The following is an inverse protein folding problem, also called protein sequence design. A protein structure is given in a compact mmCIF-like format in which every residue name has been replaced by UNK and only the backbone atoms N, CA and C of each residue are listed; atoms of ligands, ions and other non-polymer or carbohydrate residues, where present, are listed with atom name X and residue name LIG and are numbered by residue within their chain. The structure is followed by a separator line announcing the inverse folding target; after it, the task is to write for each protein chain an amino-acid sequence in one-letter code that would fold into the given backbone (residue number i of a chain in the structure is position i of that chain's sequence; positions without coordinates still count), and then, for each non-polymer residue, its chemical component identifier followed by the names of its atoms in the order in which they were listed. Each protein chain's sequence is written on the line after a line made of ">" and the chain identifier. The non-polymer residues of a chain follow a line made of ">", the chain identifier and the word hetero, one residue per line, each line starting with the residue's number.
data_IF_841875806796
#
_entry.id   IF_841875806796
#
_cell.length_a   1.000
_cell.length_b   1.000
_cell.length_c   1.000
_cell.angle_alpha   90.00
_cell.angle_beta   90.00
_cell.angle_gamma   90.00
#
_symmetry.space_group_name_H-M   'P 1'
#
loop_
_entity.id
_entity.type
_entity.pdbx_description
1 polymer ?
#
# COMPACT_ATOMS: atom_id res chain seq x y z
N UNK A 1 5.67 19.35 30.84
CA UNK A 1 5.14 17.44 29.98
C UNK A 1 5.71 17.55 28.85
N UNK A 2 7.08 17.27 28.56
CA UNK A 2 8.03 17.52 27.45
C UNK A 2 7.43 16.26 26.47
N UNK A 3 6.85 16.56 25.40
CA UNK A 3 5.95 15.51 24.16
C UNK A 3 7.92 15.18 23.53
N UNK A 4 9.07 14.04 24.02
CA UNK A 4 9.83 13.67 23.47
C UNK A 4 9.88 13.01 22.40
N UNK A 5 9.88 13.30 20.76
CA UNK A 5 9.61 12.60 19.95
C UNK A 5 10.60 10.82 19.92
N UNK A 6 10.25 10.28 20.48
CA UNK A 6 11.18 8.84 20.51
C UNK A 6 10.74 8.49 19.06
N UNK A 7 11.65 8.80 18.44
CA UNK A 7 12.28 8.20 17.12
C UNK A 7 12.07 7.11 17.21
N UNK A 8 11.00 6.02 16.34
CA UNK A 8 10.78 4.75 16.14
C UNK A 8 11.98 4.29 15.49
N UNK A 9 12.25 3.20 15.92
CA UNK A 9 13.88 2.33 15.78
C UNK A 9 12.78 2.09 14.82
N UNK A 10 13.78 2.23 13.49
CA UNK A 10 13.87 1.90 11.86
C UNK A 10 14.38 0.05 11.86
N UNK A 11 13.58 -0.60 12.76
CA UNK A 11 14.16 -1.65 12.86
C UNK A 11 12.81 -2.76 11.83
N UNK A 12 13.58 -2.54 10.95
CA UNK A 12 12.91 -3.15 10.08
C UNK A 12 13.80 -4.84 10.05
N UNK A 13 13.40 -5.62 10.77
CA UNK A 13 14.35 -7.25 10.48
C UNK A 13 14.42 -6.88 9.41
N UNK A 14 15.79 -6.75 8.75
CA UNK A 14 16.17 -7.82 7.70
C UNK A 14 15.76 -8.90 7.20
N UNK A 15 14.76 -9.24 6.60
CA UNK A 15 13.89 -10.10 6.40
C UNK A 15 14.72 -11.04 5.94
N UNK A 16 15.05 -12.32 6.80
CA UNK A 16 16.44 -13.70 6.57
C UNK A 16 15.92 -13.90 5.45
N UNK A 17 16.83 -14.41 4.54
CA UNK A 17 17.00 -14.68 3.27
C UNK A 17 16.77 -16.39 3.29
N UNK A 18 16.73 -16.66 4.62
CA UNK A 18 16.61 -18.26 4.63
C UNK A 18 15.37 -19.00 5.15
N UNK A 19 14.20 -18.05 5.67
CA UNK A 19 12.79 -18.19 5.56
C UNK A 19 12.26 -18.74 4.67
N UNK A 20 12.54 -18.36 3.28
CA UNK A 20 12.32 -18.62 1.40
C UNK A 20 13.05 -19.22 1.22
N UNK A 21 14.19 -19.75 0.57
CA UNK A 21 15.16 -19.46 -0.24
C UNK A 21 14.41 -19.95 -1.16
N UNK A 22 13.60 -20.86 -1.50
CA UNK A 22 12.52 -21.21 -2.68
C UNK A 22 12.33 -20.03 -3.75
N UNK A 23 11.98 -18.83 -3.16
CA UNK A 23 11.30 -17.69 -3.42
C UNK A 23 12.51 -17.03 -4.15
N UNK A 24 13.49 -16.56 -3.26
CA UNK A 24 14.50 -15.83 -3.56
C UNK A 24 15.88 -16.41 -4.44
N UNK A 25 15.57 -18.01 -4.92
CA UNK A 25 16.42 -18.13 -5.70
C UNK A 25 15.88 -18.20 -7.21
N UNK A 26 14.46 -18.16 -7.23
CA UNK A 26 13.62 -18.76 -8.07
C UNK A 26 13.59 -17.32 -9.32
N UNK A 27 13.46 -15.89 -8.60
CA UNK A 27 13.39 -14.47 -8.82
C UNK A 27 14.31 -13.56 -8.10
N UNK A 28 15.35 -13.38 -8.66
CA UNK A 28 16.54 -12.28 -7.35
C UNK A 28 16.07 -10.83 -7.39
N UNK A 29 14.86 -10.52 -8.22
CA UNK A 29 14.17 -9.10 -7.84
C UNK A 29 12.64 -9.17 -7.79
N UNK A 30 12.71 -10.51 -7.36
CA UNK A 30 11.18 -10.19 -6.68
C UNK A 30 10.52 -8.94 -5.73
N UNK A 31 11.82 -9.27 -4.64
CA UNK A 31 11.63 -8.28 -3.91
C UNK A 31 11.32 -6.37 -4.37
N UNK A 32 12.55 -6.33 -5.48
CA UNK A 32 12.35 -5.19 -5.63
C UNK A 32 10.95 -5.15 -6.66
N UNK A 33 10.63 -5.99 -7.28
CA UNK A 33 9.54 -5.65 -8.24
C UNK A 33 8.49 -6.00 -7.74
N UNK A 34 7.64 -6.86 -6.23
CA UNK A 34 6.71 -6.63 -5.36
C UNK A 34 6.77 -4.47 -4.75
N UNK A 35 8.00 -4.41 -4.38
CA UNK A 35 8.18 -3.22 -3.73
C UNK A 35 7.33 -1.80 -4.57
N UNK A 36 8.10 -1.98 -6.07
CA UNK A 36 8.39 -1.17 -6.81
C UNK A 36 6.27 -0.77 -7.20
N UNK A 37 5.55 -1.93 -7.40
CA UNK A 37 4.64 -2.75 -7.65
C UNK A 37 3.52 -1.99 -6.51
N UNK A 38 3.69 -1.98 -5.56
CA UNK A 38 2.93 -1.86 -4.41
C UNK A 38 2.93 0.26 -4.00
N UNK A 39 4.15 0.50 -4.69
CA UNK A 39 4.58 1.78 -4.01
C UNK A 39 3.22 2.72 -4.37
N UNK A 40 2.75 2.70 -5.93
CA UNK A 40 1.99 4.10 -5.55
C UNK A 40 0.63 3.46 -4.09
N UNK A 41 0.59 2.65 -4.28
CA UNK A 41 -0.49 2.24 -3.03
C UNK A 41 -0.18 2.45 -1.72
N UNK A 42 0.75 2.34 -1.81
CA UNK A 42 1.43 3.14 -0.23
C UNK A 42 1.24 4.73 -0.08
N UNK A 43 1.69 4.76 -1.14
CA UNK A 43 1.63 6.68 -1.36
C UNK A 43 0.48 6.98 -1.09
N UNK A 44 -0.75 6.23 -1.53
CA UNK A 44 -1.74 6.60 -1.95
C UNK A 44 -1.98 6.67 -0.32
N UNK A 45 -2.31 5.18 0.61
CA UNK A 45 -2.92 5.28 2.17
C UNK A 45 -2.32 6.45 3.07
N UNK A 46 -0.96 6.42 2.73
CA UNK A 46 0.03 7.51 3.37
C UNK A 46 -1.05 8.81 3.19
N UNK A 47 -1.28 9.76 2.46
CA UNK A 47 -2.02 10.72 2.13
C UNK A 47 -3.14 10.59 2.57
N UNK A 48 -3.98 9.71 2.60
CA UNK A 48 -5.44 9.52 3.16
C UNK A 48 -5.11 9.09 4.31
N UNK A 49 -4.33 8.49 4.91
CA UNK A 49 -4.68 8.43 6.33
C UNK A 49 -4.34 9.89 6.93
N UNK A 50 -3.79 11.05 6.16
CA UNK A 50 -3.37 12.40 7.09
C UNK A 50 -4.95 13.23 7.82
N UNK A 51 -5.85 12.30 6.28
CA UNK A 51 -7.60 12.94 6.24
C UNK A 51 -8.31 12.17 6.93
N UNK A 52 -7.54 10.97 6.46
CA UNK A 52 -9.48 10.01 7.12
C UNK A 52 -8.60 9.20 8.20
N UNK A 53 -8.19 9.15 9.00
CA UNK A 53 -6.70 8.20 9.61
C UNK A 53 -6.59 7.02 8.69
N UNK A 54 -5.84 5.87 9.63
CA UNK A 54 -4.99 4.92 9.62
C UNK A 54 -6.15 3.78 9.19
N UNK A 55 -6.67 3.65 10.21
CA UNK A 55 -7.63 2.36 9.44
C UNK A 55 -8.50 1.76 8.54
N UNK A 56 -8.59 3.27 8.20
CA UNK A 56 -9.21 3.72 6.35
C UNK A 56 -8.29 3.21 5.13
N UNK A 57 -7.64 4.57 5.38
CA UNK A 57 -6.38 3.95 4.65
C UNK A 57 -5.41 2.65 4.63
N UNK A 58 -5.03 2.15 5.49
CA UNK A 58 -4.53 0.79 5.47
C UNK A 58 -5.59 0.01 4.88
N UNK A 59 -6.86 0.56 5.03
CA UNK A 59 -7.85 -0.75 4.55
C UNK A 59 -8.27 -0.79 2.91
N UNK A 60 -8.07 0.90 2.88
CA UNK A 60 -8.17 1.37 1.14
C UNK A 60 -6.54 -0.19 0.42
N UNK A 61 -5.71 1.18 0.67
CA UNK A 61 -4.44 -0.20 0.14
C UNK A 61 -4.29 -0.89 0.32
N UNK A 62 -4.76 -2.14 1.10
CA UNK A 62 -4.85 -3.52 1.05
C UNK A 62 -5.87 -3.83 0.04
N UNK A 63 -6.87 -3.03 -0.19
CA UNK A 63 -7.77 -3.94 -0.84
C UNK A 63 -7.56 -3.38 -2.62
N UNK A 64 -6.64 -2.22 -3.05
CA UNK A 64 -5.72 -1.95 -3.75
C UNK A 64 -4.79 -2.98 -4.61
N UNK A 65 -4.27 -3.53 -3.67
CA UNK A 65 -2.80 -4.55 -3.36
C UNK A 65 -3.52 -5.85 -3.68
N UNK A 66 -4.43 -6.10 -2.93
CA UNK A 66 -5.49 -7.55 -3.63
C UNK A 66 -5.94 -7.42 -4.69
N UNK A 67 -6.51 -6.60 -5.15
CA UNK A 67 -7.10 -6.24 -6.40
C UNK A 67 -6.13 -6.60 -7.97
N UNK A 68 -4.87 -5.51 -7.36
CA UNK A 68 -3.59 -5.82 -8.26
C UNK A 68 -3.07 -6.68 -8.15
N UNK A 69 -3.14 -7.82 -7.16
CA UNK A 69 -2.97 -9.03 -7.15
C UNK A 69 -3.58 -10.28 -7.77
N UNK A 70 -5.05 -9.23 -8.11
CA UNK A 70 -5.66 -10.58 -8.99
C UNK A 70 -6.03 -9.84 -10.45
N UNK A 71 -5.02 -9.24 -11.42
CA UNK A 71 -4.48 -8.79 -12.11
C UNK A 71 -5.55 -7.70 -12.36
N UNK A 72 -5.80 -7.06 -11.60
CA UNK A 72 -6.09 -5.34 -12.25
C UNK A 72 -5.29 -4.80 -11.84
N UNK A 73 -5.10 -3.59 -13.22
CA UNK A 73 -4.01 -2.39 -13.31
C UNK A 73 -4.40 -1.57 -12.16
N UNK A 74 -3.39 -0.49 -11.54
CA UNK A 74 -3.71 -0.30 -10.14
C UNK A 74 -4.50 1.12 -10.46
N UNK A 75 -4.68 1.58 -11.59
CA UNK A 75 -5.57 3.04 -11.55
C UNK A 75 -6.95 2.11 -11.41
N UNK A 76 -7.36 1.00 -12.19
CA UNK A 76 -8.88 0.18 -11.84
C UNK A 76 -9.06 -0.28 -10.78
N UNK A 77 -7.93 -0.87 -9.94
CA UNK A 77 -8.44 -1.00 -8.70
C UNK A 77 -8.29 0.04 -7.54
N UNK A 78 -7.92 0.80 -7.84
CA UNK A 78 -8.08 2.19 -7.19
C UNK A 78 -9.16 3.10 -7.34
N UNK A 79 -9.58 3.31 -8.40
CA UNK A 79 -11.49 3.63 -8.85
C UNK A 79 -12.51 2.13 -8.23
N UNK A 80 -12.20 1.43 -8.39
CA UNK A 80 -12.91 0.18 -7.72
C UNK A 80 -12.80 0.44 -5.99
N UNK A 81 -11.81 0.49 -5.11
CA UNK A 81 -11.83 0.62 -4.36
C UNK A 81 -12.76 1.99 -3.75
N UNK A 82 -11.76 3.10 -4.14
CA UNK A 82 -12.65 4.67 -3.79
C UNK A 82 -14.28 4.50 -3.91
N UNK A 83 -14.41 3.82 -5.05
CA UNK A 83 -15.85 3.73 -5.25
C UNK A 83 -16.81 3.04 -3.91
N UNK A 84 -16.49 2.32 -3.34
CA UNK A 84 -16.91 1.83 -2.16
C UNK A 84 -17.00 2.84 -0.43
N UNK A 85 -16.50 3.88 -0.64
CA UNK A 85 -16.66 4.84 0.62
C UNK A 85 -16.87 5.92 0.00
N UNK A 86 -17.62 6.08 -0.92
CA UNK A 86 -18.30 7.10 -1.68
C UNK A 86 -19.73 7.05 -1.87
N UNK A 87 -20.26 7.94 -1.71
CA UNK A 87 -21.99 7.91 -2.06
C UNK A 87 -22.18 7.83 -2.87
N UNK A 88 -23.10 6.80 -3.41
CA UNK A 88 -23.16 7.27 -5.22
C UNK A 88 -23.85 8.35 -5.35
N UNK A 89 -23.07 8.55 -6.86
CA UNK A 89 -23.24 10.57 -7.50
C UNK A 89 -22.55 11.25 -6.92
N UNK A 90 -21.40 11.10 -6.14
CA UNK A 90 -19.99 11.74 -6.15
C UNK A 90 -18.92 11.08 -6.93
N UNK A 91 -18.37 12.59 -7.46
CA UNK A 91 -17.29 12.34 -8.93
C UNK A 91 -16.30 11.39 -8.20
N UNK A 92 -15.68 10.82 -8.71
CA UNK A 92 -14.47 9.84 -8.35
C UNK A 92 -13.09 11.15 -8.62
N UNK A 93 -11.83 11.13 -7.95
CA UNK A 93 -10.68 12.11 -8.16
C UNK A 93 -10.26 11.49 -9.74
N UNK A 94 -10.07 12.02 -10.42
CA UNK A 94 -9.58 12.02 -12.04
C UNK A 94 -8.17 11.39 -12.52
N UNK A 95 -7.39 11.66 -11.48
CA UNK A 95 -6.01 11.22 -11.50
C UNK A 95 -5.66 10.65 -9.84
N UNK A 96 -4.84 9.79 -9.76
CA UNK A 96 -3.99 9.59 -8.81
C UNK A 96 -3.37 10.24 -8.50
N UNK A 97 -2.79 11.73 -7.57
CA UNK A 97 -2.01 12.15 -7.45
C UNK A 97 -0.48 11.98 -7.34
#
# INVERSE_FOLDING_TARGET
>A
MDISYHQAPDYVPHLQPDLYPDLYYRDPNLKQQTLTAIDPVVRHGLREAQHLGYRHALREAVAIGYLMGRGYHYHNAWKTVESWWRPPGTPLPQHPY
#
